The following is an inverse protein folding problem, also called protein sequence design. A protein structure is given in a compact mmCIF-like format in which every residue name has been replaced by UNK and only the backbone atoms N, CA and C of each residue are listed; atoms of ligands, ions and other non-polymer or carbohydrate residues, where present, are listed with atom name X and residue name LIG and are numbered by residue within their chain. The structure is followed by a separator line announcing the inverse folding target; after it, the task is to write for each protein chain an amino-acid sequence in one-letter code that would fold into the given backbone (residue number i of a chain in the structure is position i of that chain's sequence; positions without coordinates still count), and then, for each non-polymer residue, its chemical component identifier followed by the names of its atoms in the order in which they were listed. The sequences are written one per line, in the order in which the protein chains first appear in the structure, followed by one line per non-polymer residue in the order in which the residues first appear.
data_IF_493514431040
#
_entry.id   IF_493514431040
#
_cell.length_a   1.000
_cell.length_b   1.000
_cell.length_c   1.000
_cell.angle_alpha   90.00
_cell.angle_beta   90.00
_cell.angle_gamma   90.00
#
_symmetry.space_group_name_H-M   'P 1'
#
loop_
_entity.id
_entity.type
_entity.pdbx_description
1 polymer ?
#
# COMPACT_ATOMS: atom_id res chain seq x y z
N UNK A 1 20.14 5.64 5.52
CA UNK A 1 19.11 5.41 6.67
C UNK A 1 18.31 3.96 5.82
N UNK A 2 17.65 3.67 6.50
CA UNK A 2 17.10 1.93 6.03
C UNK A 2 15.90 2.60 5.62
N UNK A 3 15.49 2.09 4.79
CA UNK A 3 13.41 2.31 4.58
C UNK A 3 13.06 1.23 5.57
N UNK A 4 13.16 0.47 6.62
CA UNK A 4 13.24 -0.45 7.40
C UNK A 4 12.52 0.28 8.86
N UNK A 5 14.00 1.06 9.25
CA UNK A 5 14.13 1.73 10.37
C UNK A 5 13.48 3.38 10.85
N UNK A 6 12.22 3.68 10.52
CA UNK A 6 11.82 5.08 10.68
C UNK A 6 10.38 5.49 11.50
N UNK A 7 9.96 6.30 11.75
CA UNK A 7 8.78 7.25 12.08
C UNK A 7 7.87 6.71 11.21
N UNK A 8 6.52 6.82 11.64
CA UNK A 8 5.42 6.90 11.01
C UNK A 8 4.62 5.52 10.94
N UNK A 9 3.20 5.80 10.16
CA UNK A 9 2.54 4.49 9.91
C UNK A 9 2.34 3.91 8.36
N UNK A 10 2.07 2.28 8.68
CA UNK A 10 2.00 1.67 7.76
C UNK A 10 0.73 0.78 7.83
N UNK A 11 -0.47 0.88 6.40
CA UNK A 11 -1.34 0.42 6.34
C UNK A 11 -0.93 -1.24 6.03
N UNK A 12 -1.55 -2.28 7.36
CA UNK A 12 -1.43 -3.72 6.94
C UNK A 12 -2.48 -4.39 7.45
N UNK A 13 -2.77 -4.84 6.79
CA UNK A 13 -4.38 -5.94 6.82
C UNK A 13 -5.49 -5.44 7.23
N UNK A 14 -5.49 -4.09 7.38
CA UNK A 14 -6.93 -3.53 8.06
C UNK A 14 -6.47 -2.37 8.67
N UNK A 15 -5.34 -2.65 9.58
CA UNK A 15 -5.01 -1.25 10.01
C UNK A 15 -3.88 -0.74 10.32
N UNK A 16 -3.66 0.66 10.87
CA UNK A 16 -2.60 1.42 10.66
C UNK A 16 -1.12 0.87 11.90
N UNK A 17 -0.18 -0.17 11.64
CA UNK A 17 0.45 -0.06 12.42
C UNK A 17 1.91 0.57 12.04
N UNK A 18 2.91 0.81 14.05
CA UNK A 18 4.66 1.35 13.17
C UNK A 18 4.59 0.83 12.23
N UNK A 19 5.35 1.95 11.51
CA UNK A 19 6.09 1.60 10.83
C UNK A 19 7.47 0.17 10.24
N UNK A 20 7.68 0.23 11.73
CA UNK A 20 9.08 -0.50 12.40
C UNK A 20 8.36 -2.16 12.63
N UNK A 21 6.65 -2.07 13.03
CA UNK A 21 6.38 -3.54 13.07
C UNK A 21 5.69 -4.28 11.98
N UNK A 22 5.67 -3.23 10.51
CA UNK A 22 5.22 -3.61 9.35
C UNK A 22 6.45 -4.48 8.62
N UNK A 23 6.11 -6.01 9.57
CA UNK A 23 7.52 -7.10 9.21
C UNK A 23 6.35 -7.75 8.79
N UNK A 24 7.02 -9.43 8.08
CA UNK A 24 7.11 -10.39 7.31
C UNK A 24 7.65 -11.52 7.48
N UNK A 25 7.07 -12.94 7.84
CA UNK A 25 8.02 -14.07 8.26
C UNK A 25 8.93 -14.44 6.83
N UNK A 26 10.22 -14.60 7.04
CA UNK A 26 11.15 -14.90 5.89
C UNK A 26 10.21 -16.03 4.94
N UNK A 27 9.66 -16.80 5.59
CA UNK A 27 9.16 -17.98 4.66
C UNK A 27 7.80 -17.38 4.29
N UNK A 28 7.69 -16.30 4.00
CA UNK A 28 6.15 -15.47 2.64
C UNK A 28 6.44 -16.07 1.50
N UNK A 29 5.71 -16.78 0.68
CA UNK A 29 5.55 -17.58 -0.59
C UNK A 29 6.04 -16.13 -1.54
N UNK A 30 5.96 -14.61 -1.38
CA UNK A 30 6.14 -14.04 -2.56
C UNK A 30 7.50 -13.39 -2.38
N UNK A 31 8.14 -13.97 -1.24
CA UNK A 31 9.66 -13.45 -0.85
C UNK A 31 10.12 -14.71 -2.14
N UNK A 32 9.49 -15.63 -2.26
CA UNK A 32 10.40 -16.82 -2.63
C UNK A 32 10.05 -17.21 -3.91
N UNK A 33 8.85 -17.08 -4.45
CA UNK A 33 8.15 -17.17 -5.48
C UNK A 33 7.79 -16.04 -6.63
N UNK A 34 8.10 -14.87 -6.03
CA UNK A 34 7.34 -13.46 -7.07
C UNK A 34 6.34 -13.45 -7.22
N UNK A 35 5.23 -14.25 -6.64
CA UNK A 35 3.58 -13.83 -7.20
C UNK A 35 3.23 -12.48 -6.50
N UNK A 36 3.13 -11.59 -6.27
CA UNK A 36 2.49 -10.20 -6.16
C UNK A 36 2.23 -9.03 -6.69
N UNK A 37 1.21 -8.42 -6.26
CA UNK A 37 1.39 -7.12 -7.68
C UNK A 37 1.51 -5.90 -6.21
N UNK A 38 1.61 -5.06 -7.05
CA UNK A 38 2.13 -3.55 -6.27
C UNK A 38 1.73 -2.43 -7.03
N UNK A 39 1.71 -1.31 -6.86
CA UNK A 39 1.15 -0.24 -7.40
C UNK A 39 2.42 1.20 -7.46
N UNK A 40 2.33 2.50 -8.45
CA UNK A 40 3.46 3.73 -7.77
C UNK A 40 2.45 4.77 -7.90
N UNK A 41 2.08 5.22 -6.89
CA UNK A 41 1.36 6.13 -6.79
C UNK A 41 1.68 7.49 -6.18
N UNK A 42 1.42 8.54 -6.63
CA UNK A 42 2.01 9.67 -5.86
C UNK A 42 0.84 10.88 -5.82
N UNK A 43 1.65 11.43 -4.56
CA UNK A 43 0.40 12.74 -3.65
C UNK A 43 1.29 14.03 -3.94
N UNK A 44 0.91 15.17 -4.05
CA UNK A 44 1.45 16.26 -4.37
C UNK A 44 0.83 17.47 -3.64
N UNK A 45 1.25 18.40 -3.42
CA UNK A 45 1.11 18.95 -2.87
C UNK A 45 0.30 20.27 -3.46
N UNK A 46 -0.86 20.48 -3.51
CA UNK A 46 -2.11 21.65 -4.24
C UNK A 46 -2.32 22.74 -3.38
N UNK A 47 -2.99 23.75 -3.76
CA UNK A 47 -3.21 25.02 -3.61
C UNK A 47 -4.80 24.58 -2.34
N UNK A 48 -5.53 23.47 -2.75
CA UNK A 48 -6.62 22.93 -1.50
C UNK A 48 -5.94 21.55 -0.65
N UNK A 49 -4.79 21.33 -0.68
CA UNK A 49 -3.89 20.54 0.17
C UNK A 49 -3.57 19.45 -0.63
N UNK A 50 -2.68 18.38 -0.09
CA UNK A 50 -2.27 16.97 -0.33
C UNK A 50 -3.24 16.13 -1.19
N UNK A 51 -2.93 16.20 -2.49
CA UNK A 51 -4.02 15.33 -3.33
C UNK A 51 -3.31 14.15 -4.03
N UNK A 52 -4.33 13.38 -4.03
CA UNK A 52 -3.15 11.82 -4.47
C UNK A 52 -3.72 12.16 -6.24
N UNK A 53 -2.74 11.91 -6.78
CA UNK A 53 -3.49 11.85 -8.42
C UNK A 53 -3.47 10.36 -8.65
N UNK A 54 -4.76 10.56 -9.81
CA UNK A 54 -5.73 9.27 -10.46
C UNK A 54 -5.67 8.04 -9.10
N UNK A 55 -6.15 8.34 -8.27
CA UNK A 55 -5.77 6.91 -6.82
C UNK A 55 -6.75 6.21 -7.04
N UNK A 56 -8.17 6.96 -8.28
CA UNK A 56 -9.30 5.33 -8.27
C UNK A 56 -8.81 4.30 -9.24
N UNK A 57 -7.94 5.34 -10.03
CA UNK A 57 -7.22 4.33 -11.57
C UNK A 57 -6.10 3.48 -11.18
N UNK A 58 -5.03 3.63 -10.47
CA UNK A 58 -4.54 3.31 -9.81
C UNK A 58 -4.77 1.59 -8.99
N UNK A 59 -5.66 2.20 -7.89
CA UNK A 59 -6.29 1.02 -7.22
C UNK A 59 -7.26 0.25 -7.90
N UNK A 60 -7.88 0.60 -9.09
CA UNK A 60 -8.64 -0.39 -9.76
C UNK A 60 -7.50 -1.06 -11.01
N UNK A 61 -6.17 -0.81 -11.29
CA UNK A 61 -5.22 -1.09 -11.96
C UNK A 61 -4.27 -2.00 -10.57
N UNK A 62 -4.42 -1.73 -8.90
CA UNK A 62 -4.03 -2.97 -8.70
C UNK A 62 -5.06 -3.87 -8.45
N UNK A 63 -6.23 -3.67 -8.45
CA UNK A 63 -7.50 -5.08 -8.37
C UNK A 63 -7.19 -5.94 -9.47
N UNK A 64 -7.04 -5.65 -10.72
CA UNK A 64 -7.25 -5.59 -12.65
C UNK A 64 -5.92 -6.90 -11.99
N UNK A 65 -4.50 -6.38 -11.92
CA UNK A 65 -3.49 -7.17 -11.53
C UNK A 65 -3.51 -8.32 -10.51
N UNK A 66 -4.41 -8.08 -9.68
CA UNK A 66 -4.46 -9.18 -8.59
C UNK A 66 -5.59 -10.28 -8.96
N UNK A 67 -6.50 -9.77 -9.57
CA UNK A 67 -7.53 -10.81 -11.12
C UNK A 67 -6.26 -11.46 -11.65
N UNK A 68 -5.35 -11.14 -12.48
CA UNK A 68 -4.88 -11.41 -13.55
C UNK A 68 -4.15 -12.79 -12.83
N UNK A 69 -3.32 -12.96 -11.66
CA UNK A 69 -2.89 -13.70 -10.71
C UNK A 69 -3.89 -14.93 -9.98
N UNK A 70 -5.25 -14.47 -10.03
CA UNK A 70 -6.12 -14.63 -9.46
C UNK A 70 -6.10 -15.17 -7.74
N UNK A 71 -5.73 -13.64 -7.32
CA UNK A 71 -5.33 -13.28 -5.84
C UNK A 71 -6.42 -12.90 -5.53
N UNK A 72 -7.37 -12.81 -4.29
CA UNK A 72 -8.09 -11.97 -3.91
C UNK A 72 -7.35 -11.12 -2.87
N UNK A 73 -8.07 -9.86 -3.37
CA UNK A 73 -7.51 -8.87 -2.38
C UNK A 73 -9.11 -8.94 -0.82
N UNK A 74 -8.77 -9.30 0.14
CA UNK A 74 -9.50 -9.22 1.24
C UNK A 74 -10.81 -7.85 1.29
N UNK A 75 -10.48 -6.77 0.62
CA UNK A 75 -10.69 -5.61 0.97
C UNK A 75 -11.50 -5.20 -0.41
N UNK A 76 -12.56 -4.37 -0.22
CA UNK A 76 -13.56 -3.83 -1.30
C UNK A 76 -12.39 -2.23 -1.96
N UNK A 77 -12.56 -1.77 -3.19
CA UNK A 77 -11.83 -0.61 -3.59
C UNK A 77 -11.90 0.62 -2.96
N UNK A 78 -12.82 0.76 -2.55
CA UNK A 78 -13.19 1.79 -1.58
C UNK A 78 -12.25 2.42 0.03
N UNK A 79 -12.53 1.25 0.62
CA UNK A 79 -11.39 0.41 1.40
C UNK A 79 -9.99 0.94 1.36
N UNK A 80 -9.39 -0.15 0.04
CA UNK A 80 -8.08 0.40 -0.29
C UNK A 80 -7.88 1.68 -0.62
N UNK A 81 -8.69 2.08 -1.41
CA UNK A 81 -8.75 4.22 -1.84
C UNK A 81 -8.49 4.62 -0.43
N UNK A 82 -9.01 4.54 0.41
CA UNK A 82 -9.16 4.99 1.93
C UNK A 82 -7.64 4.51 2.56
N UNK A 83 -7.48 3.69 2.67
CA UNK A 83 -6.27 3.45 3.75
C UNK A 83 -5.09 3.86 2.89
N UNK A 84 -5.02 4.60 1.50
CA UNK A 84 -3.85 4.92 1.11
C UNK A 84 -4.13 6.77 0.75
N UNK A 85 -5.30 6.93 1.21
CA UNK A 85 -5.65 8.28 1.68
C UNK A 85 -5.10 9.03 3.14
N UNK A 86 -5.52 7.57 4.07
CA UNK A 86 -5.30 7.53 5.67
C UNK A 86 -3.73 7.51 6.27
N UNK A 87 -3.00 6.53 5.10
CA UNK A 87 -1.42 6.44 5.84
C UNK A 87 -0.92 8.17 4.84
N UNK A 88 -1.36 8.72 3.77
CA UNK A 88 -0.67 10.07 3.46
C UNK A 88 -0.81 10.89 4.84
N UNK A 89 -2.20 10.53 5.32
CA UNK A 89 -2.72 11.82 6.21
C UNK A 89 -2.02 11.47 7.56
N UNK A 90 -1.66 10.46 8.20
CA UNK A 90 -0.95 10.18 9.47
C UNK A 90 0.64 10.31 9.41
N UNK A 91 0.74 10.00 8.58
CA UNK A 91 2.01 10.56 8.09
C UNK A 91 2.64 11.87 7.99
N UNK A 92 1.63 13.12 7.66
CA UNK A 92 1.65 13.92 7.47
C UNK A 92 2.35 14.75 6.20
N UNK A 93 2.05 13.90 5.30
CA UNK A 93 3.30 13.99 4.33
C UNK A 93 2.84 15.30 3.10
N UNK A 94 3.27 16.01 2.64
CA UNK A 94 2.92 17.12 1.99
C UNK A 94 2.83 16.79 0.42
N UNK A 95 3.88 15.91 -0.02
CA UNK A 95 3.76 15.32 -1.28
C UNK A 95 4.76 14.04 -0.91
N UNK A 96 4.34 13.16 -1.44
CA UNK A 96 4.75 11.54 -1.21
C UNK A 96 4.89 10.55 -2.43
N UNK A 97 5.09 9.61 -2.41
CA UNK A 97 5.18 8.03 -3.01
C UNK A 97 4.89 7.35 -2.24
N UNK A 98 3.37 6.58 -2.77
CA UNK A 98 2.87 5.36 -2.21
C UNK A 98 3.12 4.07 -3.12
N UNK A 99 3.19 2.92 -2.03
CA UNK A 99 3.21 1.88 -2.65
C UNK A 99 2.65 0.71 -2.02
N UNK A 100 1.02 0.85 -2.68
CA UNK A 100 0.23 -0.50 -2.03
C UNK A 100 0.74 -1.80 -2.51
N UNK A 101 0.94 -2.46 -2.25
CA UNK A 101 1.68 -3.96 -2.56
C UNK A 101 0.22 -5.44 -1.72
N UNK A 102 0.36 -6.15 -2.67
CA UNK A 102 -0.52 -7.30 -2.44
C UNK A 102 0.30 -8.77 -2.37
N UNK A 103 0.33 -9.77 -2.06
CA UNK A 103 1.43 -10.86 -1.89
C UNK A 103 0.76 -11.77 -1.01
N UNK A 104 1.72 -13.16 -1.40
CA UNK A 104 0.57 -14.58 -0.83
C UNK A 104 1.96 -14.52 0.58
N UNK A 105 0.87 -14.65 1.58
CA UNK A 105 1.67 -14.75 2.88
C UNK A 105 2.32 -16.08 3.08
N UNK A 106 2.88 -16.64 4.44
CA UNK A 106 3.44 -17.67 4.80
C UNK A 106 2.97 -19.09 5.24
N UNK A 107 1.38 -18.61 4.55
CA UNK A 107 0.46 -19.87 4.97
C UNK A 107 -0.59 -20.30 3.90
#
# INVERSE_FOLDING_TARGET
MSMSDRDGKIWKDGELIDWRDATIHVLTHTLHYGMGVFEGVRAYQTPQGTAIFRLREHTQRLFNSAKIFQLTIPFDLETVMEAQRQVVRENKLESCYLRPLVWIGDE
#
